data_IF_117072478492
#
_entry.id   IF_117072478492
#
_cell.length_a   1.000
_cell.length_b   1.000
_cell.length_c   1.000
_cell.angle_alpha   90.00
_cell.angle_beta   90.00
_cell.angle_gamma   90.00
#
_symmetry.space_group_name_H-M   'P 1'
#
loop_
_entity.id
_entity.type
_entity.pdbx_description
1 polymer ?
#
# COMPACT_ATOMS: atom_id res chain seq x y z
N UNK A 1 -5.50 26.38 23.75
CA UNK A 1 -4.74 26.94 22.34
C UNK A 1 -4.62 26.06 21.59
N UNK A 2 -5.52 25.84 20.55
CA UNK A 2 -4.74 24.79 19.69
C UNK A 2 -4.35 25.21 18.87
N UNK A 3 -3.27 24.17 18.48
CA UNK A 3 -1.69 24.62 17.60
C UNK A 3 -2.22 23.96 16.33
N UNK A 4 -2.83 25.06 15.63
CA UNK A 4 -2.89 24.60 14.21
C UNK A 4 -1.64 24.45 13.53
N UNK A 5 -1.80 22.87 12.94
CA UNK A 5 -0.78 22.34 12.58
C UNK A 5 -0.05 23.86 11.22
N UNK A 6 1.72 24.02 11.72
CA UNK A 6 1.86 24.70 10.70
C UNK A 6 2.22 24.45 9.04
N UNK A 7 1.68 24.97 8.15
CA UNK A 7 2.06 24.43 7.00
C UNK A 7 3.19 24.78 6.30
N UNK A 8 4.53 24.02 6.16
CA UNK A 8 5.51 23.86 5.95
C UNK A 8 5.60 23.55 4.69
N UNK A 9 5.98 24.76 3.44
CA UNK A 9 6.02 25.17 2.35
C UNK A 9 7.08 25.10 1.73
N UNK A 10 7.74 23.88 0.98
CA UNK A 10 8.88 23.26 0.49
C UNK A 10 9.27 23.89 -0.51
N UNK A 11 9.62 25.06 -1.09
CA UNK A 11 10.41 26.11 -1.74
C UNK A 11 11.74 25.76 -2.38
N UNK A 12 12.29 25.92 -3.53
CA UNK A 12 13.98 25.77 -3.71
C UNK A 12 13.89 27.04 -3.57
N UNK A 13 15.63 27.16 -2.12
CA UNK A 13 16.24 28.31 -1.99
C UNK A 13 16.37 28.93 -3.00
N UNK A 14 16.04 29.62 -4.01
CA UNK A 14 16.99 30.32 -5.24
C UNK A 14 18.10 31.09 -5.45
N UNK A 15 18.50 31.33 -4.31
CA UNK A 15 19.84 31.82 -3.47
C UNK A 15 21.20 31.29 -3.64
N UNK A 16 20.48 29.65 -3.69
CA UNK A 16 21.51 28.50 -3.84
C UNK A 16 21.92 28.07 -5.67
N UNK A 17 21.21 28.24 -6.29
CA UNK A 17 20.81 28.20 -7.65
C UNK A 17 22.23 28.53 -8.34
N UNK A 18 23.25 28.01 -9.04
CA UNK A 18 24.53 27.95 -9.55
C UNK A 18 24.05 29.02 -10.82
N UNK A 19 24.23 30.38 -11.00
CA UNK A 19 24.15 31.19 -12.15
C UNK A 19 24.95 30.37 -13.00
N UNK A 20 26.34 29.96 -13.24
CA UNK A 20 27.05 29.69 -13.64
C UNK A 20 27.02 28.09 -14.47
N UNK A 21 25.76 27.58 -13.62
CA UNK A 21 25.43 26.10 -14.56
C UNK A 21 25.58 26.53 -15.99
N UNK A 22 26.06 25.74 -16.31
CA UNK A 22 25.94 25.23 -18.09
C UNK A 22 25.19 24.08 -18.81
N UNK A 23 24.90 23.35 -17.83
CA UNK A 23 24.06 22.10 -18.17
C UNK A 23 24.96 20.91 -17.76
N UNK A 24 24.56 19.98 -17.59
CA UNK A 24 24.97 18.43 -17.69
C UNK A 24 26.42 18.09 -18.52
N UNK A 25 27.72 17.73 -17.80
CA UNK A 25 28.22 17.35 -19.11
C UNK A 25 28.37 15.68 -19.40
N UNK A 26 27.23 15.11 -20.48
CA UNK A 26 27.39 13.35 -20.33
C UNK A 26 28.42 13.36 -20.98
N UNK A 27 29.15 12.23 -20.04
CA UNK A 27 29.92 11.43 -20.42
C UNK A 27 29.54 10.41 -21.68
N UNK A 28 30.56 10.07 -22.65
CA UNK A 28 29.99 9.11 -23.51
C UNK A 28 30.84 8.09 -23.27
N UNK A 29 31.46 8.00 -21.91
CA UNK A 29 32.16 6.58 -21.72
C UNK A 29 31.08 5.49 -20.99
N UNK A 30 31.01 4.36 -21.85
CA UNK A 30 30.50 3.14 -21.76
C UNK A 30 30.42 2.83 -20.09
N UNK A 31 29.28 2.67 -19.17
CA UNK A 31 29.17 2.70 -17.73
C UNK A 31 29.52 1.27 -17.96
N UNK A 32 30.00 1.12 -17.29
CA UNK A 32 30.85 -0.38 -16.93
C UNK A 32 29.64 -1.30 -16.52
N UNK A 33 29.08 -2.58 -16.63
CA UNK A 33 28.58 -3.50 -17.36
C UNK A 33 28.85 -5.18 -17.27
N UNK A 34 28.03 -5.24 -16.19
CA UNK A 34 28.51 -6.56 -15.79
C UNK A 34 27.41 -7.84 -15.61
N UNK A 35 27.95 -8.60 -16.87
CA UNK A 35 26.09 -9.69 -16.38
C UNK A 35 26.35 -10.97 -16.08
N UNK A 36 25.81 -11.36 -15.16
CA UNK A 36 25.69 -12.87 -14.24
C UNK A 36 24.49 -13.24 -15.01
N UNK A 37 24.33 -14.40 -15.55
CA UNK A 37 23.41 -15.70 -15.74
C UNK A 37 23.31 -16.77 -14.59
N UNK A 38 22.09 -16.95 -14.65
CA UNK A 38 21.60 -17.40 -13.00
C UNK A 38 21.61 -18.91 -13.42
N UNK A 39 21.96 -19.96 -12.85
CA UNK A 39 21.77 -21.42 -12.90
C UNK A 39 20.38 -22.05 -12.99
N UNK A 40 20.24 -21.32 -11.98
CA UNK A 40 18.17 -21.27 -11.54
C UNK A 40 17.88 -20.36 -11.69
N UNK A 41 16.78 -19.79 -12.34
CA UNK A 41 16.06 -18.34 -12.23
C UNK A 41 15.51 -18.03 -11.50
N UNK A 42 14.73 -16.88 -11.24
CA UNK A 42 14.01 -16.68 -9.70
C UNK A 42 13.16 -17.05 -10.08
N UNK A 43 12.10 -17.27 -8.52
CA UNK A 43 10.91 -17.72 -8.65
C UNK A 43 9.37 -16.88 -9.14
N UNK A 44 8.78 -17.71 -9.77
CA UNK A 44 7.79 -16.65 -11.19
C UNK A 44 6.66 -17.30 -10.06
N UNK A 45 5.62 -15.85 -10.24
CA UNK A 45 4.28 -16.10 -9.62
C UNK A 45 3.42 -16.80 -11.25
N UNK A 46 2.62 -17.65 -10.40
CA UNK A 46 2.02 -18.08 -11.12
C UNK A 46 0.30 -17.93 -10.70
N UNK A 47 -0.63 -17.09 -10.86
CA UNK A 47 -1.80 -16.49 -10.70
C UNK A 47 -2.97 -17.37 -10.73
N UNK A 48 -3.77 -18.04 -9.85
CA UNK A 48 -4.76 -18.51 -10.30
C UNK A 48 -5.76 -17.69 -10.84
N UNK A 49 -7.15 -18.30 -11.50
CA UNK A 49 -8.46 -18.16 -11.84
C UNK A 49 -9.03 -16.52 -11.38
N UNK A 50 -8.86 -16.63 -9.76
CA UNK A 50 -9.55 -15.61 -9.32
C UNK A 50 -8.87 -14.59 -9.08
N UNK A 51 -7.30 -14.51 -9.61
CA UNK A 51 -6.08 -13.60 -8.93
C UNK A 51 -6.13 -12.49 -10.10
N UNK A 52 -7.30 -12.28 -11.12
CA UNK A 52 -7.12 -11.19 -11.89
C UNK A 52 -7.66 -9.65 -11.55
N UNK A 53 -8.06 -9.34 -10.33
CA UNK A 53 -8.48 -7.96 -9.89
C UNK A 53 -7.49 -7.04 -10.14
N UNK A 54 -7.28 -6.09 -10.13
CA UNK A 54 -6.46 -4.52 -9.84
C UNK A 54 -5.32 -4.87 -9.09
N UNK A 55 -6.31 -5.52 -7.77
CA UNK A 55 -5.52 -4.96 -6.64
C UNK A 55 -4.34 -5.96 -6.47
N UNK A 56 -4.43 -7.75 -7.24
CA UNK A 56 -3.97 -8.42 -7.34
C UNK A 56 -2.53 -8.25 -8.24
N UNK A 57 -3.13 -7.59 -9.36
CA UNK A 57 -1.76 -7.08 -10.25
C UNK A 57 -1.38 -5.89 -9.75
N UNK A 58 -1.51 -5.17 -8.63
CA UNK A 58 -0.39 -4.06 -8.61
C UNK A 58 -0.31 -4.91 -7.18
N UNK A 59 -0.25 -5.28 -6.36
CA UNK A 59 0.53 -6.50 -5.26
C UNK A 59 1.19 -7.33 -5.97
N UNK A 60 1.76 -7.55 -7.07
CA UNK A 60 2.27 -8.52 -7.89
C UNK A 60 3.55 -7.73 -8.21
N UNK A 61 2.92 -6.65 -8.96
CA UNK A 61 4.26 -5.56 -9.75
C UNK A 61 4.66 -5.08 -8.49
N UNK A 62 4.48 -5.09 -7.44
CA UNK A 62 5.42 -4.55 -5.87
C UNK A 62 6.53 -5.32 -5.40
N UNK A 63 6.28 -6.62 -5.91
CA UNK A 63 7.19 -7.96 -5.72
C UNK A 63 8.68 -7.42 -6.44
N UNK A 64 10.05 -7.43 -5.39
CA UNK A 64 11.02 -7.06 -5.42
C UNK A 64 11.87 -8.41 -5.28
N UNK A 65 12.51 -8.65 -6.75
CA UNK A 65 12.91 -9.98 -6.30
C UNK A 65 14.84 -9.81 -5.72
N UNK A 66 15.24 -8.67 -5.67
CA UNK A 66 16.49 -8.39 -4.99
C UNK A 66 15.83 -7.59 -4.05
N UNK A 67 16.65 -8.16 -2.62
CA UNK A 67 16.58 -7.70 -1.93
C UNK A 67 18.32 -7.21 -1.06
N UNK A 68 18.54 -5.76 -0.96
CA UNK A 68 19.57 -5.41 -0.48
C UNK A 68 20.01 -4.90 1.29
N UNK A 69 20.72 -4.62 1.48
CA UNK A 69 20.91 -4.41 2.57
C UNK A 69 21.85 -3.13 2.86
N UNK A 70 20.81 -2.32 3.71
CA UNK A 70 22.08 -1.12 4.17
C UNK A 70 23.19 -0.37 4.28
N UNK A 71 23.42 -1.35 4.89
CA UNK A 71 24.83 -1.62 5.65
C UNK A 71 25.83 -2.15 4.59
N UNK A 72 25.55 -3.23 3.78
CA UNK A 72 26.18 -4.10 2.76
C UNK A 72 25.98 -3.46 1.22
N UNK A 73 26.68 -2.95 0.65
CA UNK A 73 26.47 -2.66 -0.72
C UNK A 73 26.64 -3.27 -1.42
N UNK A 74 27.73 -4.48 -1.39
CA UNK A 74 28.45 -5.24 -2.17
C UNK A 74 27.40 -6.48 -2.06
N UNK A 75 26.74 -6.98 -1.27
CA UNK A 75 25.76 -7.67 -1.28
C UNK A 75 24.30 -7.77 -1.64
N UNK A 76 23.97 -8.55 -2.14
CA UNK A 76 22.31 -8.52 -2.90
C UNK A 76 22.08 -10.06 -2.44
N UNK A 77 20.60 -10.32 -1.86
CA UNK A 77 19.76 -11.41 -1.63
C UNK A 77 18.49 -11.54 -3.39
N UNK A 78 18.71 -13.02 -2.96
CA UNK A 78 17.22 -13.31 -4.01
C UNK A 78 16.67 -14.70 -3.60
N UNK A 79 15.78 -15.11 -4.11
CA UNK A 79 15.37 -16.01 -3.99
C UNK A 79 14.85 -16.88 -5.35
N UNK A 80 15.70 -17.66 -5.62
CA UNK A 80 15.19 -18.96 -6.80
C UNK A 80 14.39 -19.75 -6.81
N UNK A 81 13.82 -19.88 -8.07
CA UNK A 81 12.61 -21.34 -8.30
C UNK A 81 12.80 -22.35 -7.41
N UNK A 82 13.69 -22.73 -7.33
CA UNK A 82 14.00 -23.86 -6.05
C UNK A 82 13.49 -23.61 -4.92
N UNK A 83 13.54 -22.11 -4.28
CA UNK A 83 13.13 -22.25 -3.33
C UNK A 83 14.42 -21.77 -1.88
N UNK A 84 15.80 -21.90 -2.96
CA UNK A 84 16.83 -21.31 -1.98
C UNK A 84 17.12 -19.82 -2.23
N UNK A 85 17.52 -19.15 -0.77
CA UNK A 85 18.18 -17.99 -0.73
C UNK A 85 19.30 -18.18 -1.05
N UNK A 86 20.03 -17.06 -2.37
CA UNK A 86 20.83 -16.93 -2.46
C UNK A 86 21.46 -15.94 -2.40
N UNK A 87 22.89 -15.57 -1.94
CA UNK A 87 23.41 -14.15 -2.13
C UNK A 87 24.83 -13.83 -2.86
N UNK A 88 24.39 -13.03 -3.48
CA UNK A 88 25.45 -12.53 -4.38
C UNK A 88 26.19 -11.46 -3.52
N UNK A 89 27.61 -11.79 -4.23
CA UNK A 89 28.48 -10.45 -3.44
C UNK A 89 29.48 -10.15 -4.83
N UNK A 90 29.61 -8.63 -4.65
CA UNK A 90 30.00 -7.80 -5.93
C UNK A 90 31.55 -7.63 -5.73
N UNK A 91 32.33 -7.80 -5.74
CA UNK A 91 33.65 -6.88 -5.50
C UNK A 91 33.69 -5.84 -6.95
N UNK A 92 33.99 -4.84 -6.21
CA UNK A 92 33.56 -3.77 -6.94
C UNK A 92 34.92 -3.71 -8.32
N UNK A 93 36.07 -3.61 -7.52
CA UNK A 93 37.61 -3.63 -7.91
C UNK A 93 37.37 -4.61 -9.19
N UNK A 94 37.31 -6.00 -8.60
CA UNK A 94 37.53 -6.90 -9.76
C UNK A 94 36.57 -7.30 -10.29
N UNK A 95 35.19 -6.78 -10.45
CA UNK A 95 34.32 -6.88 -11.03
C UNK A 95 33.75 -8.57 -10.39
N UNK A 96 34.28 -9.29 -9.86
CA UNK A 96 33.89 -10.56 -9.31
C UNK A 96 32.69 -11.15 -8.72
N UNK A 97 32.04 -11.90 -9.38
CA UNK A 97 30.57 -12.38 -8.48
C UNK A 97 30.95 -13.79 -7.69
N UNK A 98 30.68 -13.91 -6.55
CA UNK A 98 30.56 -15.22 -6.14
C UNK A 98 29.06 -15.29 -5.74
N UNK A 99 28.39 -16.52 -5.91
CA UNK A 99 27.06 -16.54 -4.84
C UNK A 99 27.09 -18.12 -4.25
N UNK A 100 26.43 -17.81 -2.59
CA UNK A 100 26.28 -18.59 -1.60
C UNK A 100 25.10 -19.02 -2.22
N UNK A 101 24.53 -20.15 -1.59
CA UNK A 101 23.41 -20.72 -1.26
C UNK A 101 23.26 -20.45 0.21
N UNK A 102 22.41 -20.02 1.01
CA UNK A 102 22.35 -19.67 2.49
C UNK A 102 21.37 -20.73 3.09
N UNK A 103 20.01 -20.51 2.31
CA UNK A 103 18.76 -21.24 3.21
C UNK A 103 17.98 -22.08 1.71
N UNK A 104 17.40 -23.03 2.14
CA UNK A 104 15.94 -23.68 1.40
C UNK A 104 15.02 -22.90 2.21
N UNK A 105 13.54 -22.00 1.59
CA UNK A 105 12.09 -22.44 2.81
C UNK A 105 11.70 -23.34 2.64
N UNK A 106 11.63 -24.17 3.61
CA UNK A 106 10.66 -25.27 3.81
C UNK A 106 9.49 -24.87 3.44
N UNK A 107 9.02 -25.89 2.61
CA UNK A 107 7.52 -25.52 2.79
C UNK A 107 6.42 -26.99 2.77
N UNK A 108 5.34 -26.23 3.51
CA UNK A 108 4.13 -27.23 4.60
C UNK A 108 3.45 -27.33 3.32
N UNK A 109 3.07 -27.18 2.05
CA UNK A 109 2.65 -28.18 1.19
C UNK A 109 3.33 -27.79 -0.38
N UNK A 110 2.57 -28.64 -1.18
CA UNK A 110 3.67 -28.28 -2.95
C UNK A 110 2.65 -26.54 -3.31
N UNK A 111 3.66 -26.37 -4.29
CA UNK A 111 2.72 -24.82 -4.32
C UNK A 111 2.02 -25.06 -5.76
N UNK A 112 1.31 -24.29 -5.78
CA UNK A 112 -0.26 -24.50 -6.83
C UNK A 112 -0.35 -22.50 -7.26
N UNK A 113 -1.04 -22.83 -8.64
CA UNK A 113 -1.52 -21.60 -8.91
C UNK A 113 -2.32 -20.60 -7.62
N UNK A 114 -1.74 -19.32 -7.91
CA UNK A 114 -2.00 -18.81 -6.93
C UNK A 114 -1.69 -18.01 -5.47
N UNK A 115 -0.43 -18.96 -5.76
CA UNK A 115 0.56 -18.62 -4.31
C UNK A 115 1.55 -17.53 -4.84
N UNK A 116 2.20 -17.22 -3.35
CA UNK A 116 2.28 -15.46 -3.75
C UNK A 116 3.65 -15.82 -3.80
N UNK A 117 4.86 -14.61 -3.82
CA UNK A 117 5.93 -15.22 -4.50
C UNK A 117 6.55 -15.25 -3.13
N UNK A 118 7.35 -16.36 -2.83
CA UNK A 118 8.32 -15.83 -1.20
C UNK A 118 8.56 -14.53 -1.12
N UNK A 119 8.15 -13.49 -0.10
CA UNK A 119 9.06 -12.42 0.05
C UNK A 119 10.03 -12.32 1.35
N UNK A 120 11.16 -11.50 1.72
CA UNK A 120 12.03 -11.47 2.54
C UNK A 120 12.35 -10.23 2.39
N UNK A 121 12.62 -9.70 4.22
CA UNK A 121 13.37 -8.55 4.38
C UNK A 121 14.34 -9.02 5.41
N UNK A 122 15.74 -8.75 5.24
CA UNK A 122 16.76 -8.35 6.28
C UNK A 122 16.73 -7.65 7.21
N UNK A 123 16.09 -8.12 8.55
CA UNK A 123 16.03 -6.73 9.58
C UNK A 123 16.86 -6.06 10.55
N UNK A 124 17.60 -6.90 10.72
CA UNK A 124 19.55 -6.89 11.73
C UNK A 124 20.21 -7.58 10.70
N UNK A 125 21.61 -7.58 11.37
CA UNK A 125 22.68 -8.63 10.79
C UNK A 125 22.42 -9.85 11.04
N UNK A 126 21.52 -9.99 12.29
CA UNK A 126 21.31 -11.67 12.31
C UNK A 126 20.19 -12.09 12.40
N UNK A 127 19.34 -11.24 11.66
CA UNK A 127 17.39 -11.73 11.86
C UNK A 127 16.95 -11.45 10.44
N UNK A 128 16.76 -12.37 9.74
CA UNK A 128 15.59 -11.68 8.37
C UNK A 128 13.98 -12.43 9.00
N UNK A 129 13.41 -11.95 8.12
CA UNK A 129 12.13 -12.57 8.11
C UNK A 129 11.55 -12.73 6.73
N UNK A 130 11.28 -13.96 6.56
CA UNK A 130 10.68 -15.17 5.29
C UNK A 130 9.06 -15.41 5.48
N UNK A 131 8.43 -14.61 3.90
CA UNK A 131 6.86 -15.48 3.98
C UNK A 131 6.93 -16.75 2.51
N UNK A 132 6.43 -17.76 2.79
CA UNK A 132 6.76 -18.65 1.86
C UNK A 132 5.43 -18.73 0.46
N UNK A 133 4.49 -16.93 0.87
CA UNK A 133 3.90 -16.79 -0.25
C UNK A 133 2.50 -17.61 0.03
N UNK A 134 2.36 -18.37 1.15
CA UNK A 134 1.03 -19.56 1.22
C UNK A 134 0.89 -19.66 2.33
N UNK A 135 1.09 -18.75 3.28
CA UNK A 135 0.59 -18.20 4.81
C UNK A 135 1.63 -18.42 5.94
N UNK A 136 2.54 -19.09 5.70
CA UNK A 136 3.48 -19.36 6.82
C UNK A 136 4.58 -18.04 6.56
N UNK A 137 4.64 -17.61 7.62
CA UNK A 137 5.83 -16.91 8.34
C UNK A 137 7.22 -17.67 8.79
N UNK A 138 8.45 -17.50 8.11
CA UNK A 138 9.77 -18.03 8.59
C UNK A 138 10.52 -16.69 9.81
N UNK A 139 10.61 -16.74 10.78
CA UNK A 139 11.97 -15.71 11.40
C UNK A 139 13.26 -16.58 11.21
N UNK A 140 14.28 -16.33 10.81
CA UNK A 140 15.69 -16.75 10.68
C UNK A 140 16.68 -16.40 11.18
N UNK A 141 17.53 -17.15 12.26
CA UNK A 141 19.01 -16.37 12.44
C UNK A 141 19.90 -16.95 11.01
N UNK A 142 20.00 -15.51 10.58
CA UNK A 142 21.31 -15.52 9.88
C UNK A 142 22.54 -15.65 9.52
N UNK A 143 23.01 -16.16 10.99
CA UNK A 143 24.44 -16.52 11.77
C UNK A 143 25.36 -15.00 11.40
N UNK A 144 26.66 -15.94 11.60
CA UNK A 144 28.05 -14.79 11.12
C UNK A 144 27.95 -14.29 9.49
N UNK A 145 27.71 -12.59 8.95
CA UNK A 145 28.24 -12.58 7.47
C UNK A 145 29.11 -12.91 7.28
N UNK A 146 30.42 -13.29 8.11
CA UNK A 146 31.81 -13.18 7.29
C UNK A 146 32.14 -14.49 7.40
N UNK A 147 31.22 -15.16 7.68
CA UNK A 147 31.64 -17.04 6.60
C UNK A 147 30.56 -17.44 6.18
N UNK A 148 29.38 -16.81 5.61
CA UNK A 148 28.37 -17.17 4.84
C UNK A 148 27.21 -18.59 5.55
N UNK A 149 27.52 -18.13 6.76
CA UNK A 149 26.78 -18.98 7.74
C UNK A 149 25.13 -19.92 6.87
N UNK A 150 25.32 -21.08 7.18
CA UNK A 150 23.63 -21.33 7.23
C UNK A 150 22.40 -20.71 7.94
N UNK A 151 21.42 -20.20 6.85
CA UNK A 151 20.41 -20.05 8.27
C UNK A 151 19.43 -20.87 8.86
N UNK A 152 19.18 -20.42 10.28
CA UNK A 152 18.90 -21.25 10.79
C UNK A 152 17.35 -20.83 11.07
N UNK A 153 15.90 -21.33 10.93
CA UNK A 153 15.09 -21.27 11.37
C UNK A 153 14.73 -20.72 12.87
N UNK A 154 14.01 -20.01 13.59
CA UNK A 154 14.12 -19.56 15.13
C UNK A 154 12.79 -19.67 15.30
N UNK A 155 11.93 -19.46 14.24
CA UNK A 155 10.47 -19.27 14.59
C UNK A 155 9.74 -19.89 13.17
N UNK A 156 8.54 -20.10 13.39
CA UNK A 156 7.87 -20.68 11.99
C UNK A 156 5.89 -20.44 12.53
N UNK A 157 5.27 -19.69 11.56
CA UNK A 157 3.96 -19.53 11.91
C UNK A 157 3.14 -19.58 10.95
N UNK A 158 1.77 -19.71 11.12
CA UNK A 158 1.03 -19.26 10.40
C UNK A 158 -0.18 -17.89 11.64
N UNK A 159 0.69 -17.03 10.70
CA UNK A 159 0.51 -15.66 11.64
C UNK A 159 -1.26 -14.81 11.65
N UNK A 160 -1.17 -15.24 10.13
CA UNK A 160 -2.50 -14.55 9.76
C UNK A 160 -4.07 -15.31 9.61
N UNK A 161 -3.96 -16.69 10.14
CA UNK A 161 -4.89 -17.34 10.33
C UNK A 161 -5.01 -18.36 9.38
N UNK A 162 -5.49 -19.85 9.28
CA UNK A 162 -5.42 -20.64 8.32
C UNK A 162 -5.70 -20.46 6.78
N UNK A 163 -5.04 -20.32 5.91
CA UNK A 163 -4.87 -20.70 4.35
C UNK A 163 -4.78 -18.69 3.91
N UNK A 164 -4.78 -18.33 4.59
CA UNK A 164 -4.59 -16.82 4.34
C UNK A 164 -2.91 -16.48 3.88
N UNK A 165 -3.06 -15.97 2.73
CA UNK A 165 -1.85 -15.78 1.70
C UNK A 165 -1.40 -14.40 2.21
N UNK A 166 -0.02 -14.15 2.00
CA UNK A 166 0.47 -12.86 2.51
C UNK A 166 1.74 -12.59 2.00
N UNK A 167 2.39 -11.60 1.66
CA UNK A 167 3.69 -10.91 1.48
C UNK A 167 4.26 -10.07 2.21
N UNK A 168 5.13 -9.76 2.65
CA UNK A 168 5.92 -9.11 3.91
C UNK A 168 5.71 -7.53 3.30
N UNK A 169 5.16 -6.74 3.76
CA UNK A 169 4.98 -5.24 3.43
C UNK A 169 6.34 -4.54 4.42
N UNK A 170 6.23 -4.77 5.55
CA UNK A 170 7.35 -3.77 6.27
C UNK A 170 7.59 -5.14 7.75
N UNK A 171 9.03 -4.73 8.13
CA UNK A 171 8.95 -5.19 9.72
C UNK A 171 9.94 -4.12 9.95
N UNK A 172 9.84 -4.26 11.63
CA UNK A 172 10.39 -3.44 13.08
C UNK A 172 11.11 -4.43 13.56
N UNK A 173 12.10 -4.23 13.99
CA UNK A 173 12.49 -4.68 15.28
C UNK A 173 12.67 -3.93 16.87
N UNK A 174 12.51 -4.60 17.65
CA UNK A 174 13.21 -3.10 18.33
C UNK A 174 13.58 -4.13 19.78
N UNK A 175 14.82 -3.81 19.90
CA UNK A 175 15.70 -4.28 20.99
C UNK A 175 15.55 -3.90 22.59
N UNK A 176 14.65 -4.19 22.90
CA UNK A 176 14.04 -4.07 24.70
C UNK A 176 14.79 -4.90 25.39
N UNK A 177 13.67 -4.98 26.80
CA UNK A 177 13.98 -5.93 27.80
C UNK A 177 13.85 -7.41 26.77
N UNK A 178 12.40 -7.20 26.22
CA UNK A 178 11.58 -8.30 25.63
C UNK A 178 11.79 -7.89 24.33
N UNK A 179 12.96 -8.51 23.43
CA UNK A 179 12.88 -8.03 21.91
C UNK A 179 11.64 -8.20 21.04
N UNK A 180 11.13 -7.42 20.45
CA UNK A 180 9.90 -7.60 19.88
C UNK A 180 10.28 -7.50 18.01
N UNK A 181 9.51 -7.87 17.29
CA UNK A 181 9.38 -7.84 15.80
C UNK A 181 8.28 -8.21 15.11
N UNK A 182 7.39 -6.58 14.95
CA UNK A 182 6.41 -5.87 14.49
C UNK A 182 6.11 -6.28 13.16
N UNK A 183 5.50 -6.69 12.15
CA UNK A 183 5.13 -7.69 10.85
C UNK A 183 4.02 -6.43 10.36
N UNK A 184 4.41 -6.07 8.75
CA UNK A 184 3.11 -5.52 8.37
C UNK A 184 3.13 -6.60 7.19
N UNK A 185 2.46 -7.31 7.15
CA UNK A 185 1.63 -7.89 5.92
C UNK A 185 0.75 -7.85 4.80
N UNK A 186 0.68 -8.12 3.44
CA UNK A 186 -0.05 -7.43 2.32
C UNK A 186 -0.93 -8.97 2.07
N UNK A 187 -2.29 -8.81 2.42
CA UNK A 187 -2.93 -9.69 1.54
C UNK A 187 -4.15 -9.08 0.81
N UNK A 188 -4.57 -9.80 -0.21
CA UNK A 188 -5.74 -9.76 -1.06
C UNK A 188 -7.09 -10.68 -0.18
N UNK A 189 -8.18 -10.11 -0.09
CA UNK A 189 -9.37 -10.35 0.90
C UNK A 189 -10.75 -10.54 -0.37
N UNK A 190 -11.34 -11.07 -0.67
CA UNK A 190 -12.53 -11.35 -1.08
C UNK A 190 -13.28 -12.01 0.21
N UNK A 191 -14.31 -11.10 0.59
CA UNK A 191 -15.20 -11.94 1.87
C UNK A 191 -16.19 -12.86 1.33
N UNK A 192 -17.02 -12.63 -0.06
CA UNK A 192 -17.92 -13.13 -0.60
C UNK A 192 -17.63 -13.07 -2.08
N UNK A 193 -18.27 -14.38 -2.71
CA UNK A 193 -17.79 -14.82 -4.29
C UNK A 193 -18.40 -13.68 -5.10
N UNK A 194 -19.34 -12.68 -4.77
CA UNK A 194 -19.72 -11.63 -5.64
C UNK A 194 -19.38 -9.98 -4.94
N UNK A 195 -18.73 -10.45 -4.18
CA UNK A 195 -17.92 -8.84 -3.51
C UNK A 195 -16.73 -8.66 -4.01
N UNK A 196 -16.39 -6.96 -4.01
CA UNK A 196 -15.19 -6.55 -4.64
C UNK A 196 -13.74 -7.32 -3.24
N UNK A 197 -12.68 -7.29 -3.89
CA UNK A 197 -11.40 -7.56 -3.49
C UNK A 197 -11.52 -6.38 -2.66
N UNK A 198 -10.73 -6.68 -1.42
CA UNK A 198 -9.98 -5.69 -0.41
C UNK A 198 -8.21 -5.81 -0.19
N UNK A 199 -7.95 -4.87 -0.13
CA UNK A 199 -6.73 -5.33 0.32
C UNK A 199 -6.61 -5.11 1.84
N UNK A 200 -5.97 -6.26 3.20
CA UNK A 200 -5.55 -6.32 4.09
C UNK A 200 -4.43 -6.38 4.96
N UNK A 201 -4.08 -5.52 5.53
CA UNK A 201 -2.73 -5.11 6.59
C UNK A 201 -3.49 -5.98 7.66
N UNK A 202 -2.03 -6.89 7.59
CA UNK A 202 -1.95 -8.08 8.89
C UNK A 202 -0.72 -6.70 9.79
N UNK A 203 -1.08 -6.51 11.17
CA UNK A 203 0.11 -5.79 12.00
C UNK A 203 0.21 -7.18 12.97
N UNK A 204 1.30 -8.03 12.81
CA UNK A 204 1.42 -9.08 13.87
C UNK A 204 2.95 -8.61 14.35
N UNK A 205 2.59 -9.09 16.01
CA UNK A 205 3.40 -8.56 16.90
C UNK A 205 4.21 -10.40 17.31
N UNK A 206 5.31 -10.41 17.16
CA UNK A 206 6.31 -11.77 17.89
C UNK A 206 6.97 -11.19 18.90
N UNK A 207 7.11 -11.67 20.24
CA UNK A 207 7.78 -11.55 21.27
C UNK A 207 8.52 -12.29 21.56
N UNK A 208 9.87 -12.19 21.79
CA UNK A 208 10.86 -13.37 22.35
C UNK A 208 11.13 -12.92 23.65
N UNK A 209 10.67 -14.12 24.25
CA UNK A 209 10.69 -14.81 25.77
C UNK A 209 12.04 -15.90 25.23
N UNK A 210 11.96 -17.01 26.09
CA UNK A 210 12.57 -18.15 25.73
C UNK A 210 12.82 -18.64 23.87
N UNK A 211 11.73 -18.57 23.62
CA UNK A 211 11.09 -18.24 22.13
C UNK A 211 10.95 -17.48 21.49
N UNK A 212 10.35 -17.25 20.11
CA UNK A 212 9.71 -16.25 19.83
C UNK A 212 8.12 -16.81 19.97
N UNK A 213 7.22 -15.65 20.07
CA UNK A 213 5.72 -16.30 20.32
C UNK A 213 4.87 -15.08 19.63
N UNK A 214 3.76 -15.13 18.74
CA UNK A 214 3.10 -14.19 18.62
C UNK A 214 2.07 -13.79 19.56
N UNK A 215 2.06 -12.37 20.36
CA UNK A 215 1.32 -11.70 21.11
C UNK A 215 0.17 -10.86 20.89
N UNK A 216 0.42 -10.32 19.83
CA UNK A 216 -0.71 -9.52 19.10
C UNK A 216 -0.96 -9.51 17.32
N UNK A 217 -2.42 -9.78 17.06
CA UNK A 217 -2.35 -9.42 15.75
C UNK A 217 -3.49 -8.18 15.68
N UNK A 218 -3.45 -6.89 14.69
CA UNK A 218 -4.40 -6.21 14.33
C UNK A 218 -4.47 -6.34 12.59
N UNK A 219 -5.79 -6.03 12.12
CA UNK A 219 -5.97 -6.08 10.83
C UNK A 219 -6.56 -4.65 10.43
N UNK A 220 -5.98 -4.15 9.57
CA UNK A 220 -6.64 -3.18 8.83
C UNK A 220 -7.31 -3.75 7.37
N UNK A 221 -8.37 -3.00 6.96
CA UNK A 221 -8.96 -3.24 5.76
C UNK A 221 -9.26 -2.06 4.87
N UNK A 222 -8.62 -2.53 3.71
CA UNK A 222 -8.79 -1.14 2.62
C UNK A 222 -9.10 -1.59 1.47
N UNK A 223 -10.77 -0.79 1.27
CA UNK A 223 -11.67 -1.36 0.16
C UNK A 223 -11.20 -1.05 -1.40
N UNK A 224 -9.71 -0.73 -1.13
CA UNK A 224 -8.78 -0.08 -2.16
C UNK A 224 -7.33 -0.70 -2.61
N UNK A 225 -6.51 -0.11 -3.38
CA UNK A 225 -5.35 -0.11 -3.48
C UNK A 225 -4.60 0.33 -2.20
N UNK A 226 -3.40 -0.08 -1.67
CA UNK A 226 -2.58 0.55 -0.36
C UNK A 226 -1.06 0.50 -1.70
N UNK A 227 -0.78 1.83 -1.52
CA UNK A 227 0.26 2.71 -2.60
C UNK A 227 1.67 2.55 -1.84
N UNK A 228 1.69 2.61 -0.14
CA UNK A 228 2.26 2.79 0.28
C UNK A 228 2.29 2.16 1.72
N UNK A 229 2.67 1.45 2.74
CA UNK A 229 1.95 1.13 4.13
C UNK A 229 3.75 0.45 4.60
N UNK A 230 3.95 1.47 6.12
CA UNK A 230 5.28 1.21 6.57
C UNK A 230 4.85 1.64 8.13
N UNK A 231 5.55 0.90 9.27
CA UNK A 231 5.43 0.78 10.59
C UNK A 231 6.44 1.71 11.32
N UNK A 232 5.71 2.83 12.12
CA UNK A 232 6.52 3.88 12.45
C UNK A 232 7.67 2.94 13.49
N UNK A 233 8.88 3.60 13.25
CA UNK A 233 9.75 2.68 14.48
C UNK A 233 9.48 2.47 15.64
N UNK A 234 8.83 3.63 16.38
CA UNK A 234 7.91 3.29 17.31
C UNK A 234 6.99 1.94 17.65
N UNK A 235 6.64 1.44 16.65
CA UNK A 235 5.54 0.60 16.62
C UNK A 235 4.25 1.22 17.31
N UNK A 236 4.19 2.23 17.26
CA UNK A 236 2.84 2.95 18.22
C UNK A 236 1.53 3.59 16.96
N UNK A 237 2.42 3.30 15.36
CA UNK A 237 1.57 3.81 14.77
C UNK A 237 2.16 2.99 12.91
N UNK A 238 1.06 3.43 11.88
CA UNK A 238 0.85 2.55 11.14
C UNK A 238 1.31 3.98 10.09
N UNK A 239 1.83 4.05 9.01
CA UNK A 239 1.35 4.96 7.41
C UNK A 239 0.49 4.21 6.75
N UNK A 240 0.13 4.53 5.99
CA UNK A 240 -1.07 3.77 5.20
C UNK A 240 -1.50 5.02 3.73
N UNK A 241 -1.16 5.21 3.18
CA UNK A 241 -1.09 5.31 1.60
C UNK A 241 -1.91 4.40 0.75
N UNK A 242 -3.00 5.20 0.08
CA UNK A 242 -4.15 4.18 -0.04
C UNK A 242 -5.41 5.24 -1.23
N UNK A 243 -5.81 4.79 -1.97
CA UNK A 243 -7.17 5.50 -2.87
C UNK A 243 -8.27 5.66 -2.16
N UNK A 244 -8.40 4.79 -1.01
CA UNK A 244 -9.55 5.02 -0.06
C UNK A 244 -9.50 4.83 1.73
N UNK A 245 -9.99 5.27 1.99
CA UNK A 245 -10.32 5.15 3.57
C UNK A 245 -10.02 3.21 4.00
N UNK A 246 -9.25 3.80 5.16
CA UNK A 246 -9.09 2.34 5.91
C UNK A 246 -9.70 1.99 7.29
N UNK A 247 -9.70 1.20 7.52
CA UNK A 247 -10.60 0.93 9.15
C UNK A 247 -9.83 -0.54 9.89
N UNK A 248 -10.02 -0.62 11.13
CA UNK A 248 -9.16 -1.44 11.46
C UNK A 248 -10.50 -2.36 12.07
N UNK A 249 -10.50 -4.11 11.34
CA UNK A 249 -11.17 -5.04 11.12
C UNK A 249 -11.41 -6.11 12.26
N UNK A 250 -9.98 -6.04 12.99
CA UNK A 250 -9.48 -7.00 13.98
C UNK A 250 -8.13 -6.27 14.71
N UNK A 251 -8.50 -5.95 16.37
CA UNK A 251 -7.41 -5.67 17.08
C UNK A 251 -7.66 -6.71 18.31
N UNK A 252 -6.10 -7.77 18.70
CA UNK A 252 -6.81 -8.73 19.76
C UNK A 252 -6.20 -8.94 20.77
N UNK A 253 -5.71 -6.98 20.76
CA UNK A 253 -5.70 -6.17 22.14
C UNK A 253 -6.67 -5.39 22.97
N UNK A 254 -7.46 -4.64 21.95
CA UNK A 254 -8.32 -3.90 22.26
C UNK A 254 -9.22 -3.91 21.80
N UNK A 255 -10.88 -4.10 22.29
CA UNK A 255 -11.66 -4.05 21.88
C UNK A 255 -12.12 -2.40 20.49
N UNK A 256 -12.26 -3.25 19.48
CA UNK A 256 -12.40 -2.47 18.34
C UNK A 256 -13.96 -1.58 18.66
N UNK A 257 -14.01 -0.46 19.07
CA UNK A 257 -14.72 0.30 19.43
C UNK A 257 -15.57 0.97 17.88
N UNK A 258 -16.47 0.29 17.00
CA UNK A 258 -17.05 0.75 16.19
C UNK A 258 -17.47 2.55 16.89
N UNK A 259 -15.81 2.92 16.80
CA UNK A 259 -16.41 4.47 16.09
C UNK A 259 -17.32 4.09 14.91
N UNK A 260 -18.42 4.22 15.44
CA UNK A 260 -18.96 5.04 14.23
C UNK A 260 -18.61 6.41 14.06
N UNK A 261 -17.34 5.96 12.93
CA UNK A 261 -17.33 7.46 11.98
C UNK A 261 -18.64 6.84 12.37
N UNK A 262 -19.69 8.59 12.39
CA UNK A 262 -21.04 9.70 12.20
C UNK A 262 -19.81 9.90 10.71
N UNK A 263 -19.91 8.81 9.95
CA UNK A 263 -20.65 8.91 7.90
C UNK A 263 -22.06 10.08 9.05
N UNK A 264 -21.41 10.99 9.27
CA UNK A 264 -22.48 11.77 8.31
C UNK A 264 -22.64 11.01 7.36
N UNK A 265 -23.36 9.96 6.65
CA UNK A 265 -24.03 10.22 5.35
C UNK A 265 -24.91 11.02 5.32
N UNK A 266 -23.73 12.09 4.61
CA UNK A 266 -24.58 12.90 3.60
C UNK A 266 -25.33 12.20 2.99
N UNK A 267 -26.48 11.55 2.88
CA UNK A 267 -27.24 11.05 2.20
C UNK A 267 -26.70 11.77 0.86
N UNK A 268 -26.19 10.94 -0.51
CA UNK A 268 -25.46 12.05 -1.21
C UNK A 268 -26.58 12.72 -2.07
N UNK A 269 -26.68 14.09 -1.52
CA UNK A 269 -28.34 14.98 -1.57
C UNK A 269 -28.29 15.30 -3.20
N UNK A 270 -27.77 14.57 -3.79
CA UNK A 270 -27.46 14.31 -5.54
C UNK A 270 -27.11 13.36 -5.88
N UNK A 271 -27.60 13.17 -7.39
CA UNK A 271 -27.17 11.89 -8.53
C UNK A 271 -26.53 12.84 -9.31
N UNK A 272 -25.38 12.24 -10.30
CA UNK A 272 -24.87 13.54 -11.33
C UNK A 272 -24.86 12.29 -12.36
N UNK A 273 -24.94 12.88 -13.61
CA UNK A 273 -24.69 11.93 -14.81
C UNK A 273 -23.58 12.82 -15.74
N UNK A 274 -22.75 12.50 -16.81
CA UNK A 274 -22.17 13.04 -17.85
C UNK A 274 -22.04 12.73 -19.06
N UNK A 275 -22.64 13.85 -20.32
CA UNK A 275 -22.76 13.36 -21.66
C UNK A 275 -21.70 14.16 -21.92
N UNK A 276 -21.73 13.96 -23.54
CA UNK A 276 -20.48 14.66 -24.34
C UNK A 276 -20.24 15.97 -23.94
N UNK A 277 -21.88 16.75 -24.06
CA UNK A 277 -21.56 18.13 -24.07
C UNK A 277 -22.18 18.69 -22.84
N UNK A 278 -22.82 17.86 -21.97
CA UNK A 278 -23.08 18.52 -20.18
C UNK A 278 -22.51 17.68 -19.42
N UNK A 279 -23.12 17.80 -17.99
CA UNK A 279 -23.13 17.67 -16.67
C UNK A 279 -24.47 17.82 -15.90
N UNK A 280 -25.48 16.85 -15.70
CA UNK A 280 -26.94 17.05 -15.08
C UNK A 280 -26.58 16.52 -13.72
N UNK A 281 -26.88 17.63 -12.98
CA UNK A 281 -27.19 16.83 -11.61
C UNK A 281 -28.98 16.93 -11.10
N UNK A 282 -28.84 15.76 -10.11
CA UNK A 282 -30.32 15.13 -9.51
C UNK A 282 -30.62 15.77 -8.38
N UNK A 283 -31.26 16.41 -7.83
CA UNK A 283 -30.88 16.64 -6.20
C UNK A 283 -32.53 16.00 -6.15
N UNK A 284 -32.86 14.81 -5.21
CA UNK A 284 -34.07 14.32 -4.52
C UNK A 284 -34.14 15.11 -3.30
N UNK A 285 -35.41 15.86 -2.86
CA UNK A 285 -35.64 16.85 -2.18
C UNK A 285 -37.05 16.24 -1.80
N UNK A 286 -37.27 17.09 -0.62
CA UNK A 286 -38.79 16.80 -0.18
C UNK A 286 -40.45 17.28 -1.25
N UNK A 287 -41.18 16.35 -0.79
CA UNK A 287 -42.78 16.42 -1.93
C UNK A 287 -42.96 18.14 -2.28
N UNK A 288 -43.30 18.25 -3.02
CA UNK A 288 -43.59 19.62 -3.36
C UNK A 288 -42.36 21.13 -3.32
N UNK A 289 -41.36 20.84 -4.17
CA UNK A 289 -40.56 21.76 -3.81
C UNK A 289 -40.54 22.95 -4.55
N UNK A 290 -40.58 24.19 -3.56
CA UNK A 290 -41.02 25.74 -3.75
C UNK A 290 -39.46 26.36 -4.89
N UNK A 291 -40.29 26.36 -6.31
CA UNK A 291 -38.91 27.08 -7.04
C UNK A 291 -38.67 28.30 -6.59
N UNK A 292 -39.29 29.03 -5.25
CA UNK A 292 -39.07 30.57 -5.13
C UNK A 292 -37.62 30.04 -3.61
N UNK A 293 -37.76 29.34 -3.06
CA UNK A 293 -36.86 28.72 -2.09
C UNK A 293 -35.36 27.77 -2.91
N UNK A 294 -35.29 27.63 -4.79
CA UNK A 294 -34.03 27.31 -5.20
C UNK A 294 -33.26 28.54 -5.37
N UNK A 295 -31.96 28.00 -4.86
CA UNK A 295 -31.03 29.02 -5.52
C UNK A 295 -29.78 28.20 -6.45
N UNK A 296 -29.74 28.77 -7.38
CA UNK A 296 -28.38 27.93 -8.01
C UNK A 296 -27.73 29.19 -8.65
N UNK A 297 -26.17 29.24 -8.36
CA UNK A 297 -25.26 30.05 -8.86
C UNK A 297 -24.00 29.27 -9.03
N UNK A 298 -23.97 29.52 -10.46
CA UNK A 298 -23.02 28.58 -11.11
C UNK A 298 -22.04 29.82 -11.78
N UNK A 299 -21.11 29.38 -12.05
CA UNK A 299 -19.71 30.22 -12.31
C UNK A 299 -18.94 29.39 -13.62
N UNK A 300 -17.95 29.88 -14.06
CA UNK A 300 -17.24 29.06 -15.29
C UNK A 300 -16.18 27.98 -14.38
N UNK A 301 -16.37 28.07 -13.19
CA UNK A 301 -15.43 27.06 -12.42
C UNK A 301 -15.84 27.01 -11.56
N UNK A 302 -17.04 26.65 -10.71
CA UNK A 302 -17.44 27.25 -9.08
C UNK A 302 -19.25 26.85 -9.63
N UNK A 303 -19.66 25.77 -8.48
CA UNK A 303 -21.51 25.27 -8.36
C UNK A 303 -21.48 26.43 -7.16
N UNK A 304 -22.98 26.61 -6.86
CA UNK A 304 -23.25 26.87 -5.63
C UNK A 304 -24.97 26.44 -5.76
N UNK A 305 -25.48 25.64 -5.34
CA UNK A 305 -26.90 24.72 -4.82
C UNK A 305 -27.56 24.83 -3.42
N UNK A 306 -28.52 25.49 -3.66
CA UNK A 306 -29.36 25.65 -2.16
C UNK A 306 -30.53 25.83 -2.30
N UNK A 307 -31.33 24.90 -1.10
CA UNK A 307 -32.77 25.17 -1.23
C UNK A 307 -32.91 25.57 0.24
N UNK A 308 -33.92 26.46 0.29
CA UNK A 308 -33.62 28.11 1.48
C UNK A 308 -32.77 27.69 1.88
N UNK A 309 -31.86 27.65 3.34
CA UNK A 309 -30.80 27.81 4.05
C UNK A 309 -29.85 26.86 3.84
N UNK A 310 -30.22 25.71 3.18
CA UNK A 310 -29.52 24.82 3.45
C UNK A 310 -29.01 24.82 2.04
N UNK A 311 -27.51 24.44 1.77
CA UNK A 311 -26.44 24.12 0.81
C UNK A 311 -26.38 22.53 0.68
N UNK A 312 -26.83 22.49 -0.72
CA UNK A 312 -27.06 21.31 -1.09
C UNK A 312 -26.14 21.04 -1.64
N UNK A 313 -25.35 21.94 -2.60
CA UNK A 313 -23.81 21.36 -3.13
C UNK A 313 -23.47 22.59 -3.27
N UNK A 314 -21.68 22.88 -2.89
CA UNK A 314 -20.84 23.74 -3.26
C UNK A 314 -19.43 23.50 -3.71
N UNK A 315 -18.94 24.20 -4.56
CA UNK A 315 -17.17 23.51 -4.48
C UNK A 315 -17.16 23.96 -6.35
N UNK A 316 -16.13 23.67 -6.32
CA UNK A 316 -15.08 23.50 -7.49
C UNK A 316 -15.24 22.98 -8.78
N UNK A 317 -15.96 23.18 -10.12
CA UNK A 317 -15.95 22.17 -10.75
C UNK A 317 -14.11 21.80 -11.69
N UNK A 318 -14.29 20.27 -12.12
CA UNK A 318 -12.71 20.08 -12.44
C UNK A 318 -12.68 20.72 -13.82
N UNK A 319 -13.19 21.40 -14.71
CA UNK A 319 -13.28 21.84 -15.99
C UNK A 319 -14.24 23.01 -16.03
N UNK A 320 -13.67 24.54 -17.41
CA UNK A 320 -14.62 25.04 -17.11
C UNK A 320 -16.27 24.67 -17.59
N UNK A 321 -17.14 25.42 -17.42
CA UNK A 321 -18.21 25.53 -18.06
C UNK A 321 -18.55 26.53 -18.99
N UNK A 322 -20.05 26.58 -19.37
CA UNK A 322 -20.44 27.63 -19.89
C UNK A 322 -21.66 28.33 -18.92
N UNK A 323 -21.28 29.40 -17.98
CA UNK A 323 -22.28 29.19 -17.42
C UNK A 323 -23.86 30.05 -17.78
N UNK A 324 -23.84 30.59 -18.91
CA UNK A 324 -24.54 31.45 -19.49
C UNK A 324 -25.45 30.30 -19.91
N UNK A 325 -25.45 29.13 -20.54
CA UNK A 325 -26.08 27.85 -21.04
C UNK A 325 -26.35 27.07 -19.65
N UNK A 326 -26.41 26.93 -18.69
CA UNK A 326 -26.61 26.86 -17.64
C UNK A 326 -28.07 26.35 -17.53
N UNK A 327 -28.58 25.29 -17.16
CA UNK A 327 -30.21 25.57 -16.80
C UNK A 327 -30.46 24.35 -15.91
N UNK A 328 -31.47 24.92 -14.96
CA UNK A 328 -32.34 24.70 -14.04
C UNK A 328 -33.77 23.95 -13.80
N UNK A 329 -34.39 22.97 -13.77
CA UNK A 329 -35.81 22.61 -13.71
C UNK A 329 -36.10 21.61 -12.26
N UNK A 330 -37.78 22.24 -12.06
CA UNK A 330 -37.86 21.48 -10.94
C UNK A 330 -38.93 20.24 -11.58
N UNK A 331 -39.12 18.98 -11.04
CA UNK A 331 -40.01 18.45 -11.49
C UNK A 331 -40.77 17.48 -10.56
N UNK A 332 -41.61 17.48 -10.00
CA UNK A 332 -41.95 16.84 -8.40
C UNK A 332 -40.90 17.45 -7.06
N UNK A 333 -40.71 16.15 -6.80
CA UNK A 333 -39.46 16.21 -5.80
C UNK A 333 -38.24 16.13 -6.26
N UNK A 334 -37.87 16.95 -7.44
CA UNK A 334 -36.87 16.13 -8.39
C UNK A 334 -36.09 17.94 -8.47
N UNK A 335 -34.91 18.40 -8.27
CA UNK A 335 -34.43 19.62 -8.61
C UNK A 335 -33.05 18.92 -9.94
N UNK A 336 -33.56 19.62 -11.12
CA UNK A 336 -32.50 19.52 -12.05
C UNK A 336 -31.58 20.43 -12.70
N UNK A 337 -30.15 20.42 -12.63
CA UNK A 337 -29.35 21.37 -12.70
C UNK A 337 -28.34 20.58 -13.97
N UNK A 338 -28.51 20.98 -15.44
CA UNK A 338 -28.18 20.95 -16.17
C UNK A 338 -26.71 21.93 -16.35
N UNK A 339 -25.54 21.53 -16.40
CA UNK A 339 -24.16 22.26 -16.56
C UNK A 339 -23.52 22.00 -18.36
N UNK A 340 -23.60 22.71 -18.77
CA UNK A 340 -23.13 23.00 -20.46
C UNK A 340 -21.70 23.27 -20.63
N UNK A 341 -20.69 22.20 -21.17
CA UNK A 341 -19.48 22.32 -21.27
C UNK A 341 -18.76 23.48 -22.08
#
# INVERSE_FOLDING_TARGET
MHNQPKLIELRPNRALLNSNFDGYKLSLAQIPTVTKELKVPVDRLVPDINQYSLLHAKLYALHNHLVGESDDSESIYFIDKDLHVQKFTIEALTSHFSSVTLWKVPLQRERSPGDYNVSMKLVTDKIAVVADGMGYLYVVDRGSRDVDEKWKVIFTGDVTGPGEKFVITDVVYKEEQKPELHLLLTSIRQKEENERHSTVLHWVTLEKTDVWNQVAIRELSVSGFVQYANLERSCDALYVISDTGCKFVLDSENEIRDTQEVQVETEKKYKWGQGSDDVTLKFSLCENISKNLVTVEVQATQIKVKYGDEVLLEGFLHQRIDSDMTCWTVMGDTLEVVLQK
#
